data_IF_401834989705
#
_entry.id   IF_401834989705
#
_cell.length_a   1.000
_cell.length_b   1.000
_cell.length_c   1.000
_cell.angle_alpha   90.00
_cell.angle_beta   90.00
_cell.angle_gamma   90.00
#
_symmetry.space_group_name_H-M   'P 1'
#
loop_
_entity.id
_entity.type
_entity.pdbx_description
1 polymer ?
#
# COMPACT_ATOMS: atom_id res chain seq x y z
N UNK A 1 -19.66 -14.46 -13.18
CA UNK A 1 -17.94 -15.29 -13.03
C UNK A 1 -17.48 -13.64 -12.37
N UNK A 2 -17.07 -13.78 -11.23
CA UNK A 2 -16.41 -12.64 -10.42
C UNK A 2 -14.67 -12.53 -10.83
N UNK A 3 -15.11 -11.82 -12.55
CA UNK A 3 -13.41 -11.52 -13.08
C UNK A 3 -12.78 -11.06 -11.94
N UNK A 4 -12.52 -10.79 -11.32
CA UNK A 4 -11.84 -9.83 -9.93
C UNK A 4 -11.38 -10.52 -9.05
N UNK A 5 -11.75 -12.05 -8.82
CA UNK A 5 -11.80 -12.43 -7.27
C UNK A 5 -10.12 -13.04 -7.13
N UNK A 6 -9.48 -13.31 -8.27
CA UNK A 6 -8.23 -13.24 -8.29
C UNK A 6 -7.47 -12.38 -8.62
N UNK A 7 -7.44 -11.31 -8.68
CA UNK A 7 -6.93 -10.24 -8.53
C UNK A 7 -6.70 -9.28 -7.16
N UNK A 8 -4.97 -8.47 -7.24
CA UNK A 8 -5.03 -7.92 -6.39
C UNK A 8 -4.70 -5.94 -6.67
N UNK A 9 -5.10 -4.90 -6.02
CA UNK A 9 -4.32 -3.83 -6.38
C UNK A 9 -3.66 -3.49 -5.47
N UNK A 10 -2.11 -3.42 -5.65
CA UNK A 10 -1.36 -2.55 -5.01
C UNK A 10 -1.47 -1.16 -3.81
N UNK A 11 -1.44 -1.09 -2.45
CA UNK A 11 -1.73 0.09 -2.31
C UNK A 11 -0.61 0.84 -2.04
N UNK A 12 0.39 1.45 -2.43
CA UNK A 12 1.81 1.97 -1.95
C UNK A 12 1.43 3.45 -1.41
N UNK A 13 2.40 3.43 -0.21
CA UNK A 13 2.19 4.85 0.18
C UNK A 13 3.86 5.09 -0.10
N UNK A 14 3.98 6.45 -0.35
CA UNK A 14 4.82 7.01 -0.99
C UNK A 14 5.28 8.14 0.43
N UNK A 15 6.47 8.29 1.05
CA UNK A 15 6.85 9.13 2.04
C UNK A 15 8.33 9.52 1.70
N UNK A 16 8.98 10.11 2.91
CA UNK A 16 10.49 10.93 2.90
C UNK A 16 11.23 10.62 4.33
N UNK A 17 12.43 9.83 4.03
CA UNK A 17 13.53 9.62 5.19
C UNK A 17 13.47 11.00 5.88
N UNK A 18 13.41 11.90 5.38
CA UNK A 18 13.85 13.44 5.99
C UNK A 18 12.66 13.71 6.87
N UNK A 19 11.55 12.75 7.58
CA UNK A 19 11.01 13.37 8.33
C UNK A 19 10.71 12.58 9.53
N UNK A 20 11.68 11.73 9.43
CA UNK A 20 11.87 11.12 10.64
C UNK A 20 11.41 9.96 10.98
N UNK A 21 11.95 8.88 12.02
CA UNK A 21 11.11 7.58 12.24
C UNK A 21 9.47 7.23 12.86
N UNK A 22 9.59 8.56 13.90
CA UNK A 22 8.37 8.83 14.30
C UNK A 22 7.17 8.92 13.17
N UNK A 23 7.53 9.98 12.24
CA UNK A 23 6.22 10.37 11.46
C UNK A 23 6.09 9.36 10.14
N UNK A 24 7.32 8.61 9.98
CA UNK A 24 7.19 7.17 9.14
C UNK A 24 6.35 6.13 9.81
N UNK A 25 6.55 5.68 10.95
CA UNK A 25 5.89 4.63 11.92
C UNK A 25 4.07 5.11 11.67
N UNK A 26 3.75 6.47 12.31
CA UNK A 26 2.52 6.92 12.17
C UNK A 26 2.17 7.15 10.36
N UNK A 27 2.72 7.11 9.66
CA UNK A 27 2.25 6.87 8.28
C UNK A 27 1.73 5.83 8.00
N UNK A 28 2.43 4.42 8.13
CA UNK A 28 2.71 3.16 8.06
C UNK A 28 1.00 2.94 8.67
N UNK A 29 0.81 3.10 10.22
CA UNK A 29 -0.08 2.95 11.10
C UNK A 29 -1.74 3.06 10.29
N UNK A 30 -1.53 4.76 9.87
CA UNK A 30 -2.58 5.09 9.00
C UNK A 30 -2.89 4.35 8.02
N UNK A 31 -1.90 3.69 7.44
CA UNK A 31 -1.41 3.11 5.96
C UNK A 31 -2.61 1.81 6.11
N UNK A 32 -2.23 0.96 7.13
CA UNK A 32 -2.77 -0.15 7.91
C UNK A 32 -4.19 0.44 7.89
N UNK A 33 -4.61 1.09 9.29
CA UNK A 33 -6.27 1.51 8.61
C UNK A 33 -7.14 1.54 7.65
N UNK A 34 -6.44 2.12 7.08
CA UNK A 34 -7.20 2.62 5.60
C UNK A 34 -7.47 1.28 5.04
N UNK A 35 -6.31 0.69 4.69
CA UNK A 35 -6.19 -0.84 3.59
C UNK A 35 -7.04 -1.63 4.81
N UNK A 36 -7.23 -1.62 5.96
CA UNK A 36 -8.16 -2.61 6.55
C UNK A 36 -9.84 -2.62 6.39
N UNK A 37 -9.80 -1.02 6.58
CA UNK A 37 -11.23 -0.84 6.54
C UNK A 37 -11.69 -0.81 4.76
N UNK A 38 -11.13 -0.50 4.19
CA UNK A 38 -11.11 -0.37 2.81
C UNK A 38 -11.88 -1.93 2.32
N UNK A 39 -10.83 -2.78 2.95
CA UNK A 39 -10.86 -4.25 2.31
C UNK A 39 -12.44 -4.79 3.13
N UNK A 40 -12.60 -4.42 4.63
CA UNK A 40 -13.73 -5.09 5.20
C UNK A 40 -15.10 -4.02 4.59
N UNK A 41 -15.21 -2.65 4.60
CA UNK A 41 -15.88 -2.11 4.66
C UNK A 41 -16.93 -1.52 2.91
N UNK A 42 -15.44 -1.15 2.13
CA UNK A 42 -15.98 -0.56 1.55
C UNK A 42 -16.66 -1.32 -0.23
N UNK A 43 -17.09 -2.82 0.33
CA UNK A 43 -16.87 -3.69 -0.52
C UNK A 43 -16.74 -3.79 -1.89
N UNK A 44 -15.46 -3.72 -2.04
CA UNK A 44 -14.58 -3.34 -3.33
C UNK A 44 -14.52 -4.93 -4.02
N UNK A 45 -14.76 -4.92 -5.40
CA UNK A 45 -14.73 -6.26 -5.83
C UNK A 45 -13.36 -6.89 -6.26
N UNK A 46 -12.24 -6.32 -5.66
CA UNK A 46 -10.94 -6.44 -5.35
C UNK A 46 -9.90 -6.46 -4.36
N UNK A 47 -9.32 -7.50 -3.48
CA UNK A 47 -8.61 -6.70 -2.43
C UNK A 47 -7.18 -6.15 -2.78
N UNK A 48 -7.17 -4.88 -1.48
CA UNK A 48 -6.16 -4.37 -1.99
C UNK A 48 -4.90 -4.55 -0.79
N UNK A 49 -3.56 -4.83 -1.36
CA UNK A 49 -2.50 -5.21 -0.67
C UNK A 49 -1.74 -4.16 -0.06
N UNK A 50 -1.61 -3.82 1.34
CA UNK A 50 -0.59 -2.77 1.48
C UNK A 50 0.52 -2.96 1.23
N UNK A 51 1.89 -2.18 0.43
CA UNK A 51 3.11 -2.57 0.49
C UNK A 51 4.14 -1.83 1.51
N UNK A 52 5.22 -2.05 1.32
CA UNK A 52 5.94 -1.09 2.86
C UNK A 52 6.33 -0.19 1.82
N UNK A 53 6.01 0.97 2.68
CA UNK A 53 6.83 2.39 2.71
C UNK A 53 8.00 2.47 1.91
N UNK A 54 7.49 3.52 1.05
CA UNK A 54 9.01 3.65 0.01
C UNK A 54 9.25 5.04 -0.30
N UNK A 55 10.45 5.42 0.32
CA UNK A 55 10.91 6.52 0.85
C UNK A 55 12.38 7.04 -0.16
N UNK A 56 12.62 5.99 -0.99
CA UNK A 56 13.73 6.35 -2.13
C UNK A 56 12.95 6.12 -3.07
N UNK A 57 14.04 6.84 -4.49
CA UNK A 57 13.61 6.19 -5.76
C UNK A 57 13.88 4.37 -6.32
N UNK A 58 14.72 3.95 -5.30
CA UNK A 58 15.53 2.91 -6.01
C UNK A 58 14.31 1.65 -5.30
N UNK A 59 13.87 2.54 -4.10
CA UNK A 59 12.72 1.39 -3.24
C UNK A 59 11.43 1.37 -4.75
N UNK A 60 10.70 2.94 -5.01
CA UNK A 60 9.84 3.18 -5.99
C UNK A 60 9.95 2.06 -7.02
N UNK A 61 11.20 2.16 -7.66
CA UNK A 61 11.69 1.49 -9.00
C UNK A 61 11.49 0.18 -8.56
N UNK A 62 12.42 -0.27 -7.87
CA UNK A 62 12.32 -2.06 -6.83
C UNK A 62 10.63 -2.69 -6.77
N UNK A 63 9.69 -1.40 -6.18
CA UNK A 63 8.47 -1.81 -6.19
C UNK A 63 7.90 -2.21 -7.56
N UNK A 64 8.54 -0.66 -8.73
CA UNK A 64 7.79 -1.04 -9.64
C UNK A 64 8.11 -2.15 -10.73
N UNK A 65 9.00 -2.94 -10.25
CA UNK A 65 9.74 -3.92 -10.89
C UNK A 65 8.98 -5.17 -10.49
N UNK A 66 8.58 -5.10 -9.16
CA UNK A 66 7.81 -6.70 -8.76
C UNK A 66 6.30 -6.44 -9.21
N UNK A 67 6.00 -5.72 -9.27
CA UNK A 67 4.46 -5.29 -9.72
C UNK A 67 4.59 -5.91 -11.26
N UNK A 68 5.37 -5.88 -12.76
CA UNK A 68 5.22 -6.38 -13.45
C UNK A 68 5.54 -7.77 -13.69
#
# INVERSE_FOLDING_TARGET
MDVFKQSEVWFVIGSQNLYGPKTLQQVMDNAHHVVNSLNSEAGLPVKLVLKPLVTTPDEITALCREAN
#
